data_IF_522863466669
#
_entry.id   IF_522863466669
#
_cell.length_a   1.000
_cell.length_b   1.000
_cell.length_c   1.000
_cell.angle_alpha   90.00
_cell.angle_beta   90.00
_cell.angle_gamma   90.00
#
_symmetry.space_group_name_H-M   'P 1'
#
loop_
_entity.id
_entity.type
_entity.pdbx_description
1 polymer ?
#
# COMPACT_ATOMS: atom_id res chain seq x y z
N UNK A 1 20.53 0.40 -14.68
CA UNK A 1 19.74 0.30 -14.33
C UNK A 1 18.77 0.24 -14.43
N UNK A 2 18.44 0.00 -13.81
CA UNK A 2 17.88 -0.85 -14.08
C UNK A 2 16.41 -0.49 -14.05
N UNK A 3 15.47 -0.33 -13.43
CA UNK A 3 15.06 -0.14 -13.20
C UNK A 3 14.00 0.05 -13.28
N UNK A 4 13.82 0.11 -12.91
CA UNK A 4 13.08 -0.45 -12.84
C UNK A 4 11.92 -0.38 -12.52
N UNK A 5 11.72 -0.25 -12.39
CA UNK A 5 10.60 -0.99 -12.26
C UNK A 5 9.79 0.03 -12.37
N UNK A 6 8.42 -0.64 -13.19
CA UNK A 6 7.44 0.53 -13.82
C UNK A 6 6.18 0.02 -12.81
N UNK A 7 5.79 -0.12 -12.20
CA UNK A 7 4.94 -0.23 -11.73
C UNK A 7 4.99 0.03 -10.36
N UNK A 8 4.20 -0.58 -9.70
CA UNK A 8 3.71 -0.57 -8.43
C UNK A 8 4.86 -1.72 -7.14
N UNK A 9 5.45 -1.22 -6.61
CA UNK A 9 6.27 -2.40 -5.82
C UNK A 9 5.13 -2.67 -4.87
N UNK A 10 4.96 -4.14 -5.09
CA UNK A 10 3.20 -4.50 -3.87
C UNK A 10 4.29 -4.33 -2.34
N UNK A 11 5.26 -5.31 -2.46
CA UNK A 11 5.89 -4.89 -0.67
C UNK A 11 5.75 -3.73 -0.43
N UNK A 12 6.18 -2.77 -0.96
CA UNK A 12 6.76 -1.39 -1.05
C UNK A 12 5.36 -0.85 -0.26
N UNK A 13 4.44 -1.15 -1.27
CA UNK A 13 3.23 -0.34 -1.03
C UNK A 13 2.76 -1.37 0.38
N UNK A 14 2.73 -2.07 0.44
CA UNK A 14 2.33 -2.83 2.01
C UNK A 14 2.85 -2.68 3.21
N UNK A 15 4.51 -2.40 3.17
CA UNK A 15 4.94 -1.81 4.23
C UNK A 15 4.42 -0.25 4.30
N UNK A 16 4.63 0.14 3.54
CA UNK A 16 3.96 1.81 3.76
C UNK A 16 2.66 1.92 4.46
N UNK A 17 1.42 1.01 3.88
CA UNK A 17 0.41 1.16 4.43
C UNK A 17 0.55 0.31 5.96
N UNK A 18 1.01 -0.62 6.03
CA UNK A 18 1.19 -1.17 7.47
C UNK A 18 2.13 -0.21 8.86
N UNK A 19 2.90 0.61 8.01
CA UNK A 19 3.33 1.87 8.63
C UNK A 19 2.60 3.22 9.16
N UNK A 20 2.03 3.28 8.12
CA UNK A 20 0.77 4.37 8.07
C UNK A 20 -0.04 4.05 9.20
N UNK A 21 -0.63 2.68 9.08
CA UNK A 21 -1.61 1.67 10.02
C UNK A 21 -0.83 2.07 11.64
N UNK A 22 0.57 1.98 11.69
CA UNK A 22 0.89 2.05 13.13
C UNK A 22 0.79 3.55 13.44
N UNK A 23 1.16 4.57 12.36
CA UNK A 23 0.70 5.67 12.92
C UNK A 23 -0.10 6.11 13.55
N UNK A 24 -1.37 5.45 13.19
CA UNK A 24 -2.82 5.70 13.24
C UNK A 24 -3.74 6.21 12.34
N UNK A 25 -3.11 5.80 11.74
CA UNK A 25 -3.77 6.54 10.15
C UNK A 25 -5.00 5.70 9.96
N UNK A 26 -6.03 6.07 9.69
CA UNK A 26 -7.28 4.71 9.12
C UNK A 26 -6.61 4.62 7.45
N UNK A 27 -7.63 4.05 6.86
CA UNK A 27 -7.49 3.28 5.84
C UNK A 27 -8.38 4.30 4.45
N UNK A 28 -9.28 5.10 4.94
CA UNK A 28 -9.73 6.32 4.23
C UNK A 28 -8.56 7.08 3.78
N UNK A 29 -7.90 7.20 5.35
CA UNK A 29 -6.64 8.42 4.91
C UNK A 29 -5.67 8.13 4.22
N UNK A 30 -5.45 6.94 4.28
CA UNK A 30 -4.31 6.07 3.56
C UNK A 30 -4.45 6.41 1.90
N UNK A 31 -5.92 6.11 1.65
CA UNK A 31 -5.88 6.11 0.54
C UNK A 31 -5.51 7.80 0.08
N UNK A 32 -6.38 8.61 0.91
CA UNK A 32 -5.63 10.03 0.14
C UNK A 32 -4.54 10.21 0.40
N UNK A 33 -3.67 9.87 1.29
CA UNK A 33 -2.02 10.05 0.97
C UNK A 33 -1.18 9.52 0.34
N UNK A 34 -1.60 7.95 -0.19
CA UNK A 34 -0.79 7.18 -1.56
C UNK A 34 -1.65 7.24 -2.42
N UNK A 35 -2.63 8.30 -2.52
CA UNK A 35 -3.30 8.14 -3.77
C UNK A 35 -3.72 6.89 -4.36
N UNK A 36 -4.07 5.66 -4.07
CA UNK A 36 -4.73 4.69 -4.02
C UNK A 36 -5.93 4.33 -3.43
N UNK A 37 -6.34 4.08 -4.54
CA UNK A 37 -8.58 3.44 -4.20
C UNK A 37 -8.20 2.38 -3.12
N UNK A 38 -9.64 2.30 -2.24
CA UNK A 38 -9.18 1.59 -1.04
C UNK A 38 -9.58 0.13 -1.48
N UNK A 39 -10.20 -0.03 -2.52
CA UNK A 39 -10.13 -1.57 -2.95
C UNK A 39 -8.90 -2.43 -3.18
N UNK A 40 -7.82 -1.49 -3.59
CA UNK A 40 -6.47 -1.75 -3.81
C UNK A 40 -5.82 -1.57 -2.44
N UNK A 41 -5.73 -0.98 -1.45
CA UNK A 41 -5.50 -1.25 -0.41
C UNK A 41 -5.84 -2.16 -0.02
N UNK A 42 -6.84 -2.75 0.12
CA UNK A 42 -7.21 -3.83 0.58
C UNK A 42 -6.76 -5.50 0.28
N UNK A 43 -6.63 -5.27 -1.22
CA UNK A 43 -6.21 -6.02 -1.84
C UNK A 43 -4.68 -6.75 -1.72
N UNK A 44 -3.92 -5.32 -1.63
CA UNK A 44 -2.71 -5.53 -1.11
C UNK A 44 -2.51 -5.96 -0.07
N UNK A 45 -3.30 -6.14 1.27
CA UNK A 45 -3.00 -6.49 1.71
C UNK A 45 -3.76 -7.60 2.00
N UNK A 46 -4.89 -7.79 1.62
CA UNK A 46 -5.34 -9.79 1.59
C UNK A 46 -4.32 -10.38 0.65
N UNK A 47 -3.49 -10.17 -0.04
CA UNK A 47 -2.54 -10.82 -1.03
C UNK A 47 -1.58 -11.64 -0.37
N UNK A 48 -1.26 -10.79 1.05
CA UNK A 48 0.17 -11.55 1.53
C UNK A 48 -0.24 -12.81 2.79
N UNK A 49 -1.49 -12.82 2.57
CA UNK A 49 -2.23 -14.15 3.76
C UNK A 49 -2.30 -15.33 3.33
N UNK A 50 -1.95 -15.49 2.31
CA UNK A 50 -2.34 -17.05 1.59
C UNK A 50 -0.81 -18.01 1.68
#
# INVERSE_FOLDING_TARGET
>A
MYQVNKGINIDYAETLIRDFLAEGYNLYEITDLMQIPLRQILDILTRKTH
#
